data_IF_440825499039
#
_entry.id   IF_440825499039
#
_cell.length_a   1.000
_cell.length_b   1.000
_cell.length_c   1.000
_cell.angle_alpha   90.00
_cell.angle_beta   90.00
_cell.angle_gamma   90.00
#
_symmetry.space_group_name_H-M   'P 1'
#
loop_
_entity.id
_entity.type
_entity.pdbx_description
1 polymer ?
#
# COMPACT_ATOMS: atom_id res chain seq x y z
N UNK A 1 12.08 23.33 -23.11
CA UNK A 1 11.52 21.92 -23.65
C UNK A 1 12.66 21.58 -25.13
N UNK A 2 13.08 20.15 -25.19
CA UNK A 2 14.60 19.79 -25.54
C UNK A 2 13.57 18.87 -26.57
N UNK A 3 14.21 18.78 -28.01
CA UNK A 3 14.11 17.43 -28.81
C UNK A 3 15.07 16.81 -28.91
N UNK A 4 15.63 15.60 -28.71
CA UNK A 4 17.31 15.14 -29.62
C UNK A 4 17.14 14.27 -30.78
N UNK A 5 18.04 14.17 -31.28
CA UNK A 5 18.28 13.33 -32.92
C UNK A 5 17.63 12.02 -32.66
N UNK A 6 17.75 11.56 -31.74
CA UNK A 6 17.19 10.61 -30.91
C UNK A 6 15.67 10.04 -31.11
N UNK A 7 15.22 11.22 -31.47
CA UNK A 7 13.16 11.84 -31.03
C UNK A 7 13.19 11.45 -29.28
N UNK A 8 13.75 11.71 -28.60
CA UNK A 8 13.42 12.09 -27.09
C UNK A 8 13.00 13.43 -26.63
N UNK A 9 11.54 13.96 -26.30
CA UNK A 9 11.93 14.98 -25.54
C UNK A 9 11.71 15.33 -24.29
N UNK A 10 12.73 15.93 -23.84
CA UNK A 10 12.72 16.58 -22.44
C UNK A 10 11.96 17.97 -22.18
N UNK A 11 11.28 17.99 -21.28
CA UNK A 11 10.62 18.85 -20.54
C UNK A 11 11.49 19.59 -19.37
N UNK A 12 12.36 20.72 -19.07
CA UNK A 12 13.59 20.94 -18.06
C UNK A 12 15.00 20.40 -18.03
N UNK A 13 14.84 19.33 -19.07
CA UNK A 13 15.70 18.63 -19.05
C UNK A 13 16.83 19.01 -20.80
N UNK A 14 18.23 18.50 -21.09
CA UNK A 14 18.76 18.78 -21.59
C UNK A 14 19.00 17.04 -22.66
N UNK A 15 18.57 16.43 -21.62
CA UNK A 15 18.99 14.98 -21.92
C UNK A 15 18.04 13.81 -20.89
N UNK A 16 17.10 13.82 -22.01
CA UNK A 16 15.81 12.87 -22.07
C UNK A 16 16.71 11.22 -21.75
N UNK A 17 16.57 10.72 -20.60
CA UNK A 17 16.23 9.49 -20.11
C UNK A 17 15.66 8.42 -20.75
N UNK A 18 14.37 8.80 -21.27
CA UNK A 18 13.30 8.16 -21.49
C UNK A 18 12.50 8.67 -22.91
N UNK A 19 11.74 8.37 -23.81
CA UNK A 19 11.26 9.39 -24.85
C UNK A 19 10.66 10.36 -24.39
N UNK A 20 10.01 10.51 -23.54
CA UNK A 20 9.66 11.63 -22.97
C UNK A 20 9.81 11.69 -21.23
N UNK A 21 10.86 12.63 -21.01
CA UNK A 21 11.34 12.94 -19.35
C UNK A 21 11.44 14.21 -19.45
N UNK A 22 10.65 14.53 -17.96
CA UNK A 22 9.81 15.27 -17.24
C UNK A 22 10.90 16.24 -15.75
N UNK A 23 11.71 16.76 -15.40
CA UNK A 23 12.16 17.03 -14.40
C UNK A 23 11.74 17.89 -13.94
N UNK A 24 10.70 18.95 -13.83
CA UNK A 24 10.25 19.61 -13.46
C UNK A 24 8.75 19.59 -13.12
N UNK A 25 8.37 19.78 -11.55
CA UNK A 25 6.97 19.83 -11.11
C UNK A 25 6.60 21.26 -10.62
N UNK A 26 5.08 21.51 -11.39
CA UNK A 26 4.33 22.32 -11.04
C UNK A 26 3.19 22.40 -9.60
N UNK A 27 2.99 23.21 -8.56
CA UNK A 27 2.44 22.99 -8.11
C UNK A 27 0.95 22.94 -8.32
N UNK A 28 0.10 22.13 -7.61
CA UNK A 28 -1.35 21.67 -8.68
C UNK A 28 -2.70 21.42 -7.30
N UNK A 29 -3.51 21.88 -7.92
CA UNK A 29 -4.28 22.31 -6.98
C UNK A 29 -5.80 21.16 -7.07
N UNK A 30 -5.85 19.81 -6.77
CA UNK A 30 -6.99 19.34 -6.59
C UNK A 30 -8.07 19.44 -5.97
N UNK A 31 -9.25 18.83 -5.85
CA UNK A 31 -10.38 19.24 -5.37
C UNK A 31 -11.16 20.07 -4.63
N UNK A 32 -11.05 21.41 -5.95
CA UNK A 32 -11.94 22.74 -5.68
C UNK A 32 -13.34 22.12 -6.29
N UNK A 33 -14.25 21.48 -5.51
CA UNK A 33 -15.29 21.34 -5.51
C UNK A 33 -15.93 19.82 -5.62
N UNK A 34 -15.42 18.55 -5.41
CA UNK A 34 -15.76 17.39 -5.77
C UNK A 34 -15.34 16.34 -4.71
N UNK A 35 -15.71 15.58 -4.34
CA UNK A 35 -15.43 14.13 -3.47
C UNK A 35 -14.63 13.41 -3.98
N UNK A 36 -13.63 12.59 -2.94
CA UNK A 36 -12.77 11.77 -3.38
C UNK A 36 -11.36 11.78 -4.53
N UNK A 37 -10.50 12.06 -4.09
CA UNK A 37 -9.04 11.74 -4.66
C UNK A 37 -8.12 11.05 -3.46
N UNK A 38 -7.04 10.03 -3.54
CA UNK A 38 -6.75 9.41 -3.04
C UNK A 38 -5.08 9.68 -3.19
N UNK A 39 -4.07 10.25 -2.73
CA UNK A 39 -2.72 10.76 -2.77
C UNK A 39 -1.66 9.71 -1.91
N UNK A 40 -1.19 9.02 -2.94
CA UNK A 40 0.18 8.47 -2.19
C UNK A 40 1.01 9.41 -2.78
N UNK A 41 2.11 10.04 -1.51
CA UNK A 41 3.51 10.20 -2.28
C UNK A 41 4.47 8.94 -1.08
N UNK A 42 5.65 9.50 -1.46
CA UNK A 42 6.41 9.14 -0.51
C UNK A 42 6.75 9.32 1.00
N UNK A 43 5.80 10.08 1.67
CA UNK A 43 5.98 10.53 2.78
C UNK A 43 4.07 11.07 3.68
N UNK A 44 3.39 11.11 2.22
CA UNK A 44 2.08 10.82 3.05
C UNK A 44 1.08 9.76 2.03
N UNK A 45 0.21 9.30 2.87
CA UNK A 45 -1.24 8.57 1.75
C UNK A 45 -2.54 9.09 2.39
N UNK A 46 -2.77 10.46 1.75
CA UNK A 46 -3.89 10.81 2.39
C UNK A 46 -5.61 10.37 1.24
N UNK A 47 -6.50 10.01 2.04
CA UNK A 47 -7.69 10.23 1.26
C UNK A 47 -8.64 11.61 2.09
N UNK A 48 -8.51 12.70 1.50
CA UNK A 48 -9.53 13.61 1.99
C UNK A 48 -10.71 13.88 1.56
N UNK A 49 -11.69 14.33 2.64
CA UNK A 49 -13.03 14.24 2.44
C UNK A 49 -13.14 15.57 2.72
N UNK A 50 -12.14 16.22 3.27
CA UNK A 50 -12.61 18.07 3.32
C UNK A 50 -11.27 18.79 2.72
N UNK A 51 -11.70 18.96 1.34
CA UNK A 51 -11.40 21.19 1.06
C UNK A 51 -9.79 20.31 -0.26
N UNK A 52 -9.77 21.52 -0.61
CA UNK A 52 -8.77 21.34 -2.02
C UNK A 52 -7.42 20.88 -1.40
N UNK A 53 -6.70 20.20 -2.41
CA UNK A 53 -5.41 19.77 -1.56
C UNK A 53 -4.02 20.03 -3.00
N UNK A 54 -3.22 20.86 -2.65
CA UNK A 54 -2.03 21.14 -3.48
C UNK A 54 -0.70 20.32 -3.47
N UNK A 55 -1.05 19.81 -4.72
CA UNK A 55 0.47 18.82 -4.67
C UNK A 55 1.42 19.31 -6.09
N UNK A 56 2.65 19.00 -5.80
CA UNK A 56 3.53 19.06 -7.23
C UNK A 56 3.33 18.04 -8.19
N UNK A 57 3.22 17.97 -9.25
CA UNK A 57 3.21 17.29 -10.29
C UNK A 57 3.97 17.57 -11.26
N UNK A 58 4.66 16.77 -12.23
CA UNK A 58 5.13 16.49 -13.15
C UNK A 58 3.80 16.41 -14.52
N UNK A 59 3.31 15.66 -14.62
CA UNK A 59 2.29 15.86 -15.50
C UNK A 59 0.87 16.04 -15.33
N UNK A 60 -0.46 16.16 -16.02
CA UNK A 60 -1.69 16.63 -15.57
C UNK A 60 -2.32 15.81 -17.04
N UNK A 61 -3.43 14.59 -16.91
CA UNK A 61 -3.71 14.35 -17.95
C UNK A 61 -5.18 14.17 -17.91
N UNK A 62 -5.68 14.77 -18.91
CA UNK A 62 -7.57 14.99 -19.04
C UNK A 62 -8.28 13.81 -18.91
N UNK A 63 -7.65 12.70 -19.08
CA UNK A 63 -8.70 11.77 -19.90
C UNK A 63 -7.74 10.06 -19.27
N UNK A 64 -8.39 8.87 -18.88
CA UNK A 64 -7.56 7.79 -19.12
C UNK A 64 -5.98 7.63 -19.74
N UNK A 65 -5.27 6.88 -18.84
CA UNK A 65 -4.01 6.88 -19.24
C UNK A 65 -3.59 4.81 -19.23
N UNK A 66 -3.32 4.91 -20.43
CA UNK A 66 -2.85 2.90 -20.94
C UNK A 66 -1.77 3.07 -20.76
N UNK A 67 -1.36 1.84 -20.23
CA UNK A 67 -0.50 1.70 -20.06
C UNK A 67 0.02 0.22 -19.88
N UNK A 68 1.02 -0.60 -20.16
CA UNK A 68 1.03 -1.80 -20.02
C UNK A 68 1.54 -2.48 -18.19
N UNK A 69 2.39 -1.30 -17.62
CA UNK A 69 2.47 -1.35 -16.03
C UNK A 69 2.78 0.30 -15.35
N UNK A 70 2.19 0.27 -14.51
CA UNK A 70 3.23 1.30 -13.92
C UNK A 70 4.56 0.77 -12.34
N UNK A 71 5.41 1.47 -12.66
CA UNK A 71 6.32 0.94 -11.18
C UNK A 71 6.31 2.60 -10.40
N UNK A 72 6.31 1.73 -9.28
CA UNK A 72 6.45 2.55 -8.27
C UNK A 72 7.50 2.18 -7.23
N UNK A 73 8.69 3.27 -7.05
CA UNK A 73 9.44 2.97 -5.62
C UNK A 73 8.71 2.70 -4.58
N UNK A 74 8.80 1.65 -3.85
CA UNK A 74 8.34 1.53 -2.64
C UNK A 74 8.30 2.30 -1.73
N UNK A 75 7.02 2.44 -0.67
CA UNK A 75 6.67 2.89 0.37
C UNK A 75 7.35 2.59 1.44
N UNK A 76 8.40 2.49 1.26
CA UNK A 76 9.87 2.16 2.28
C UNK A 76 10.16 3.53 2.96
N UNK A 77 10.08 4.29 2.02
CA UNK A 77 10.40 5.79 2.53
C UNK A 77 9.45 6.04 3.69
N UNK A 78 8.00 5.91 3.99
CA UNK A 78 7.34 6.91 4.40
C UNK A 78 6.87 5.35 5.63
N UNK A 79 8.16 4.68 6.40
CA UNK A 79 7.62 3.68 7.21
C UNK A 79 8.97 4.21 7.85
N UNK A 80 9.06 4.15 8.80
CA UNK A 80 9.70 3.89 10.57
C UNK A 80 9.62 3.18 11.21
N UNK A 81 11.08 3.03 12.08
CA UNK A 81 11.33 2.05 13.20
C UNK A 81 11.19 0.17 12.72
N UNK A 82 11.52 0.19 11.18
CA UNK A 82 11.66 -0.96 10.63
C UNK A 82 12.29 -2.27 11.39
N UNK A 83 11.31 -3.01 12.06
CA UNK A 83 11.91 -4.20 12.61
C UNK A 83 11.18 -5.68 12.01
N UNK A 84 12.00 -6.60 12.03
CA UNK A 84 11.63 -7.75 12.09
C UNK A 84 10.99 -8.29 12.85
N UNK A 85 9.63 -8.62 12.36
CA UNK A 85 8.37 -9.31 13.75
C UNK A 85 8.79 -10.64 13.71
N UNK A 86 9.10 -10.50 14.82
CA UNK A 86 9.67 -12.60 15.26
C UNK A 86 8.66 -13.15 15.14
N UNK A 87 8.96 -14.26 14.54
CA UNK A 87 8.09 -15.31 13.91
C UNK A 87 6.98 -16.04 15.75
N UNK A 88 8.11 -15.87 17.01
CA UNK A 88 7.32 -15.59 18.33
C UNK A 88 5.87 -15.00 17.99
N UNK A 89 5.39 -14.08 17.67
CA UNK A 89 4.35 -13.55 17.63
C UNK A 89 3.08 -14.16 17.31
N UNK A 90 3.60 -15.43 16.35
CA UNK A 90 2.73 -16.07 15.90
C UNK A 90 1.79 -16.61 16.81
N UNK A 91 2.68 -17.31 18.11
CA UNK A 91 1.67 -17.49 19.01
C UNK A 91 1.29 -17.42 19.64
N UNK A 92 1.10 -15.77 20.07
CA UNK A 92 0.17 -15.05 20.32
C UNK A 92 -1.17 -15.51 19.40
N UNK A 93 -1.17 -15.77 18.79
CA UNK A 93 -2.27 -15.76 17.24
C UNK A 93 -2.85 -17.16 17.84
N UNK A 94 -2.16 -18.65 18.20
CA UNK A 94 -2.86 -19.64 18.17
C UNK A 94 -4.04 -19.36 19.57
N UNK A 95 -3.35 -18.32 20.41
CA UNK A 95 -3.93 -18.58 21.67
C UNK A 95 -5.62 -17.70 21.93
N UNK A 96 -5.55 -17.53 20.37
CA UNK A 96 -6.58 -16.45 20.68
C UNK A 96 -8.44 -17.43 20.14
N UNK A 97 -8.81 -16.79 21.02
CA UNK A 97 -10.38 -17.10 21.03
C UNK A 97 -11.24 -16.67 19.80
N UNK A 98 -11.89 -17.61 19.08
CA UNK A 98 -12.87 -17.39 18.03
C UNK A 98 -14.09 -17.41 17.94
N UNK A 99 -15.07 -16.26 17.95
CA UNK A 99 -16.37 -16.11 18.13
C UNK A 99 -16.59 -16.03 17.02
N UNK A 100 -18.33 -16.30 16.97
CA UNK A 100 -19.74 -16.25 16.16
C UNK A 100 -20.48 -14.78 16.70
N UNK A 101 -20.30 -14.23 16.30
CA UNK A 101 -21.09 -12.72 16.63
C UNK A 101 -21.81 -12.04 15.01
N UNK A 102 -22.78 -11.43 15.84
CA UNK A 102 -23.92 -10.53 14.52
C UNK A 102 -23.70 -8.75 15.76
N UNK A 103 -23.59 -8.22 14.82
CA UNK A 103 -23.28 -6.55 15.18
C UNK A 103 -24.83 -6.46 15.63
N UNK A 104 -24.64 -5.48 17.08
CA UNK A 104 -26.09 -4.84 17.01
C UNK A 104 -26.52 -3.68 16.61
N UNK A 105 -28.31 -4.38 16.32
CA UNK A 105 -28.37 -3.87 14.90
C UNK A 105 -28.59 -4.21 13.97
N UNK A 106 -27.75 -5.45 13.44
CA UNK A 106 -27.73 -6.14 11.97
C UNK A 106 -28.86 -6.86 11.63
N UNK A 107 -29.06 -6.49 10.50
CA UNK A 107 -30.51 -7.48 9.85
C UNK A 107 -29.53 -9.18 9.17
N UNK A 108 -28.11 -8.98 9.67
CA UNK A 108 -27.53 -10.00 8.98
C UNK A 108 -28.12 -11.65 9.61
N UNK A 109 -28.15 -12.12 8.34
CA UNK A 109 -28.74 -13.60 8.82
C UNK A 109 -27.88 -14.33 8.88
N UNK A 110 -26.56 -14.24 8.52
CA UNK A 110 -25.13 -15.34 8.85
C UNK A 110 -24.48 -14.81 9.88
N UNK A 111 -24.02 -14.92 11.06
CA UNK A 111 -23.30 -14.64 12.04
C UNK A 111 -21.84 -14.64 11.17
N UNK A 112 -21.27 -13.52 11.78
CA UNK A 112 -19.50 -13.23 11.24
C UNK A 112 -18.76 -14.31 12.17
N UNK A 113 -17.29 -14.37 12.19
CA UNK A 113 -16.57 -15.36 12.74
C UNK A 113 -15.30 -14.42 12.69
N UNK A 114 -14.99 -13.93 14.35
CA UNK A 114 -13.97 -13.19 14.43
C UNK A 114 -13.28 -13.18 16.02
N UNK A 115 -12.99 -12.18 16.11
CA UNK A 115 -12.16 -12.08 17.91
C UNK A 115 -12.69 -11.16 18.63
N UNK A 116 -13.59 -10.77 19.77
CA UNK A 116 -13.91 -10.24 21.11
C UNK A 116 -13.35 -9.52 21.62
N UNK A 117 -11.90 -9.61 22.26
CA UNK A 117 -11.19 -8.93 23.40
C UNK A 117 -10.38 -7.98 22.72
N UNK A 118 -9.36 -7.85 21.56
CA UNK A 118 -8.69 -7.17 20.91
C UNK A 118 -9.13 -6.49 19.06
N UNK A 119 -10.19 -5.27 19.68
CA UNK A 119 -10.21 -4.99 17.96
C UNK A 119 -8.67 -4.74 17.74
N UNK A 120 -7.94 -5.91 17.38
CA UNK A 120 -7.07 -5.84 15.79
C UNK A 120 -7.53 -5.32 15.09
N UNK A 121 -6.99 -4.02 14.55
CA UNK A 121 -7.37 -3.12 13.50
C UNK A 121 -6.06 -4.19 12.44
N UNK A 122 -6.45 -4.97 12.13
CA UNK A 122 -6.51 -6.54 11.57
C UNK A 122 -6.66 -5.72 10.08
N UNK A 123 -5.94 -5.42 9.16
CA UNK A 123 -6.74 -5.46 7.71
C UNK A 123 -6.37 -6.64 7.36
N UNK A 124 -7.00 -6.41 6.14
CA UNK A 124 -6.99 -8.02 5.29
C UNK A 124 -5.33 -7.97 4.81
N UNK A 125 -4.48 -7.30 4.79
CA UNK A 125 -2.88 -7.10 4.55
C UNK A 125 -2.52 -7.86 5.78
N UNK A 126 -2.60 -7.35 6.73
CA UNK A 126 -2.36 -7.66 7.95
C UNK A 126 -2.15 -9.47 8.01
N UNK A 127 -3.55 -10.06 7.90
CA UNK A 127 -4.14 -11.11 7.87
C UNK A 127 -2.92 -12.19 6.95
N UNK A 128 -3.03 -11.42 5.47
CA UNK A 128 -1.96 -12.37 4.58
C UNK A 128 -0.49 -12.03 5.67
N UNK A 129 -0.11 -11.14 5.52
CA UNK A 129 1.72 -11.08 6.41
C UNK A 129 1.82 -12.27 7.44
N UNK A 130 -0.21 -12.05 8.60
CA UNK A 130 0.40 -13.49 9.78
C UNK A 130 0.29 -14.77 9.10
N UNK A 131 -0.39 -14.97 8.45
CA UNK A 131 -0.39 -16.64 7.12
C UNK A 131 0.85 -16.81 6.45
N UNK A 132 1.37 -15.65 6.32
CA UNK A 132 2.88 -15.99 5.63
C UNK A 132 3.93 -16.21 6.59
N UNK A 133 3.87 -15.42 7.77
CA UNK A 133 4.78 -15.72 8.99
C UNK A 133 4.82 -17.72 9.84
N UNK A 134 3.00 -17.84 9.68
CA UNK A 134 2.82 -18.88 9.72
C UNK A 134 3.78 -20.33 9.23
N UNK A 135 3.58 -20.02 7.68
CA UNK A 135 3.77 -20.70 6.98
C UNK A 135 5.66 -20.93 6.94
N UNK A 136 5.82 -19.95 7.18
CA UNK A 136 7.71 -19.86 7.30
C UNK A 136 7.59 -20.70 8.71
N UNK A 137 6.75 -20.56 9.66
CA UNK A 137 7.34 -20.66 11.19
C UNK A 137 7.36 -22.73 10.77
N UNK A 138 6.13 -22.99 10.29
CA UNK A 138 5.74 -24.38 9.90
C UNK A 138 7.16 -25.12 9.04
N UNK A 139 7.29 -24.22 7.97
CA UNK A 139 8.63 -24.64 7.23
C UNK A 139 10.02 -24.95 8.29
N UNK A 140 10.39 -23.83 9.32
CA UNK A 140 11.34 -23.83 9.91
C UNK A 140 11.52 -25.28 10.67
N UNK A 141 9.94 -25.35 11.40
CA UNK A 141 9.91 -26.70 12.42
C UNK A 141 9.91 -27.82 11.23
N UNK A 142 9.14 -27.94 10.24
CA UNK A 142 9.80 -28.95 9.47
C UNK A 142 11.53 -29.67 8.65
N UNK A 143 12.03 -28.30 8.84
CA UNK A 143 13.53 -28.50 8.30
C UNK A 143 14.51 -28.78 9.70
N UNK A 144 13.64 -28.65 10.77
CA UNK A 144 14.21 -28.80 12.24
C UNK A 144 13.95 -30.79 12.68
N UNK A 145 13.30 -31.33 12.06
CA UNK A 145 12.29 -32.11 12.30
C UNK A 145 13.34 -33.01 11.25
N UNK A 146 13.21 -32.54 9.92
CA UNK A 146 14.30 -33.57 8.86
C UNK A 146 15.75 -33.69 9.07
N UNK A 147 16.31 -32.88 9.82
CA UNK A 147 17.99 -32.91 10.28
C UNK A 147 18.08 -33.50 11.74
N UNK A 148 17.29 -33.74 11.67
CA UNK A 148 16.65 -35.08 13.14
C UNK A 148 16.84 -36.49 12.90
N UNK A 149 16.26 -36.40 11.51
CA UNK A 149 16.17 -37.99 10.94
C UNK A 149 17.36 -38.47 10.27
#
# INVERSE_FOLDING_TARGET
>A
MTITAAGRCGIGTGTPSAPLSVSGTVSNTFNAGSQLYAIGSSTAYTTSQLGPVTVSVAATFGGPIQCSSIYCTSDRRCKENIELLDTTYCDKFYDLDVYTYKYRGSDETIPKIGFIRAQMNIDYSKITAINFMMIKKLLKRIEQLESKL
#
